data_IF_220985027369
#
_entry.id   IF_220985027369
#
_cell.length_a   1.000
_cell.length_b   1.000
_cell.length_c   1.000
_cell.angle_alpha   90.00
_cell.angle_beta   90.00
_cell.angle_gamma   90.00
#
_symmetry.space_group_name_H-M   'P 1'
#
loop_
_entity.id
_entity.type
_entity.pdbx_description
1 polymer ?
#
# COMPACT_ATOMS: atom_id res chain seq x y z
N UNK A 1 -12.92 68.92 -53.88
CA UNK A 1 -12.90 69.66 -52.68
C UNK A 1 -13.04 68.98 -51.31
N UNK A 2 -11.22 68.52 -51.13
CA UNK A 2 -11.15 67.74 -49.47
C UNK A 2 -12.47 67.06 -48.58
N UNK A 3 -11.80 66.17 -49.16
CA UNK A 3 -12.07 64.86 -47.98
C UNK A 3 -11.33 64.32 -46.84
N UNK A 4 -12.09 64.64 -45.75
CA UNK A 4 -11.55 64.14 -44.43
C UNK A 4 -11.44 62.63 -43.75
N UNK A 5 -10.22 61.89 -44.33
CA UNK A 5 -10.29 60.91 -43.23
C UNK A 5 -10.19 61.19 -42.31
N UNK A 6 -11.69 59.83 -41.27
CA UNK A 6 -11.13 60.02 -40.06
C UNK A 6 -10.88 58.25 -40.19
N UNK A 7 -9.77 58.06 -39.30
CA UNK A 7 -9.07 56.67 -39.21
C UNK A 7 -9.40 56.69 -37.51
N UNK A 8 -10.57 55.36 -37.65
CA UNK A 8 -11.05 54.85 -35.82
C UNK A 8 -10.17 53.88 -35.52
N UNK A 9 -9.28 53.98 -34.73
CA UNK A 9 -8.35 53.03 -34.12
C UNK A 9 -9.63 52.27 -33.22
N UNK A 10 -9.32 50.71 -33.48
CA UNK A 10 -10.23 49.66 -32.65
C UNK A 10 -9.22 48.98 -32.08
N UNK A 11 -9.32 49.61 -30.53
CA UNK A 11 -8.66 48.87 -29.51
C UNK A 11 -8.89 47.46 -29.30
N UNK A 12 -8.34 46.39 -29.66
CA UNK A 12 -8.68 44.92 -29.31
C UNK A 12 -8.35 44.94 -27.88
N UNK A 13 -9.51 44.89 -26.98
CA UNK A 13 -9.18 44.36 -25.52
C UNK A 13 -8.99 42.78 -25.60
N UNK A 14 -7.85 42.44 -25.59
CA UNK A 14 -7.44 40.75 -24.78
C UNK A 14 -7.94 40.59 -24.00
N UNK A 15 -9.24 39.99 -23.12
CA UNK A 15 -9.31 39.64 -22.03
C UNK A 15 -8.38 38.54 -21.92
N UNK A 16 -7.33 38.02 -21.41
CA UNK A 16 -6.62 37.42 -20.55
C UNK A 16 -7.37 36.42 -19.73
N UNK A 17 -8.49 35.54 -19.92
CA UNK A 17 -9.08 34.46 -18.98
C UNK A 17 -8.00 33.57 -18.61
N UNK A 18 -7.33 34.07 -18.01
CA UNK A 18 -5.95 32.99 -16.94
C UNK A 18 -6.95 32.22 -16.10
N UNK A 19 -7.14 31.26 -16.96
CA UNK A 19 -7.63 29.17 -16.66
C UNK A 19 -6.49 29.63 -15.33
N UNK A 20 -7.01 29.95 -13.77
CA UNK A 20 -6.59 29.21 -12.67
C UNK A 20 -6.84 27.85 -12.91
N UNK A 21 -5.81 27.17 -12.92
CA UNK A 21 -5.99 25.53 -12.48
C UNK A 21 -5.95 25.63 -11.39
N UNK A 22 -7.30 25.08 -10.36
CA UNK A 22 -7.45 24.88 -8.89
C UNK A 22 -6.24 24.17 -8.91
N UNK A 23 -5.06 24.20 -8.28
CA UNK A 23 -4.56 22.94 -8.11
C UNK A 23 -5.37 22.39 -7.04
N UNK A 24 -5.90 21.15 -7.12
CA UNK A 24 -6.28 20.30 -7.03
C UNK A 24 -5.90 19.17 -5.25
N UNK A 25 -5.46 20.23 -4.07
CA UNK A 25 -5.04 19.40 -3.38
C UNK A 25 -5.21 17.76 -3.45
N UNK A 26 -3.89 16.52 -2.78
CA UNK A 26 -3.76 15.78 -2.84
C UNK A 26 -5.18 15.23 -1.79
N UNK A 27 -6.05 13.99 -2.13
CA UNK A 27 -7.06 13.90 -1.35
C UNK A 27 -6.09 13.01 0.03
N UNK A 28 -6.69 13.76 1.02
CA UNK A 28 -6.22 13.65 2.79
C UNK A 28 -6.25 12.45 2.99
N UNK A 29 -5.11 12.14 3.64
CA UNK A 29 -4.91 10.69 4.50
C UNK A 29 -5.52 10.00 5.97
N UNK A 30 -5.60 11.81 5.82
CA UNK A 30 -6.74 11.45 7.19
C UNK A 30 -8.70 11.33 7.07
N UNK A 31 -8.69 11.06 5.41
CA UNK A 31 -10.07 10.95 5.26
C UNK A 31 -10.44 9.40 4.79
N UNK A 32 -11.31 8.86 5.40
CA UNK A 32 -11.29 7.41 5.11
C UNK A 32 -12.97 7.42 4.10
N UNK A 33 -13.05 7.33 2.91
CA UNK A 33 -14.20 7.28 2.16
C UNK A 33 -14.64 5.66 1.65
N UNK A 34 -15.83 5.91 1.35
CA UNK A 34 -16.70 4.44 0.99
C UNK A 34 -16.62 3.70 2.02
N UNK A 35 -16.73 4.13 3.41
CA UNK A 35 -17.47 3.33 4.61
C UNK A 35 -18.83 3.09 4.35
N UNK A 36 -19.57 1.64 4.60
CA UNK A 36 -20.39 1.23 4.34
C UNK A 36 -21.06 0.88 5.88
N UNK A 37 -22.38 1.28 5.72
CA UNK A 37 -22.98 1.09 7.29
C UNK A 37 -24.22 1.07 7.64
N UNK A 38 -25.24 0.10 8.27
CA UNK A 38 -26.66 0.12 8.09
C UNK A 38 -26.55 -0.47 9.69
N UNK A 39 -28.14 -0.23 10.03
CA UNK A 39 -28.35 -0.03 11.52
C UNK A 39 -29.97 -0.44 11.01
N UNK A 40 -30.31 -1.27 12.27
CA UNK A 40 -31.74 -1.14 12.42
C UNK A 40 -32.30 -0.81 13.73
N UNK A 41 -33.58 -0.30 13.97
CA UNK A 41 -33.66 0.50 15.35
C UNK A 41 -35.66 0.87 15.53
N UNK A 42 -35.51 1.07 16.21
CA UNK A 42 -37.21 1.45 16.55
C UNK A 42 -37.29 2.20 16.03
N UNK A 43 -36.84 3.17 15.05
CA UNK A 43 -37.07 3.99 14.10
C UNK A 43 -36.19 4.38 13.53
N UNK A 44 -36.38 4.99 11.92
CA UNK A 44 -35.13 6.00 11.24
C UNK A 44 -34.31 6.45 11.86
N UNK A 45 -34.48 7.73 12.63
CA UNK A 45 -33.61 8.41 13.24
C UNK A 45 -32.91 7.89 14.51
N UNK A 46 -33.45 6.51 15.20
CA UNK A 46 -32.41 5.49 15.50
C UNK A 46 -31.22 4.71 14.91
N UNK A 47 -31.89 4.37 13.76
CA UNK A 47 -31.26 3.49 13.20
C UNK A 47 -30.02 4.60 12.40
N UNK A 48 -30.34 5.62 11.83
CA UNK A 48 -29.29 6.73 11.20
C UNK A 48 -28.39 7.01 12.16
N UNK A 49 -28.71 7.20 13.55
CA UNK A 49 -27.65 7.31 14.45
C UNK A 49 -26.92 6.15 15.16
N UNK A 50 -27.48 5.10 14.73
CA UNK A 50 -26.31 3.95 15.19
C UNK A 50 -25.67 3.62 14.01
N UNK A 51 -26.01 3.70 12.86
CA UNK A 51 -25.26 3.90 11.28
C UNK A 51 -24.19 4.99 11.66
N UNK A 52 -24.65 5.69 11.78
CA UNK A 52 -23.43 6.58 11.51
C UNK A 52 -22.50 6.79 12.52
N UNK A 53 -22.66 6.27 14.29
CA UNK A 53 -21.56 6.10 15.15
C UNK A 53 -20.64 4.96 14.24
N UNK A 54 -21.38 3.64 14.32
CA UNK A 54 -20.44 2.29 12.92
C UNK A 54 -19.40 2.85 12.26
N UNK A 55 -20.36 3.96 11.43
CA UNK A 55 -19.27 4.26 10.52
C UNK A 55 -17.68 4.85 10.78
N UNK A 56 -18.42 5.60 11.73
CA UNK A 56 -17.14 6.58 12.26
C UNK A 56 -16.22 5.70 13.12
N UNK A 57 -16.75 4.90 14.14
CA UNK A 57 -15.97 3.45 14.34
C UNK A 57 -14.74 2.68 13.58
N UNK A 58 -16.00 2.04 12.47
CA UNK A 58 -14.90 1.54 11.42
C UNK A 58 -14.11 2.49 10.40
N UNK A 59 -14.47 3.98 10.61
CA UNK A 59 -13.22 4.77 9.30
C UNK A 59 -12.24 5.11 10.53
N UNK A 60 -12.26 4.94 11.74
CA UNK A 60 -11.31 5.29 12.78
C UNK A 60 -10.50 4.17 12.82
N UNK A 61 -10.55 2.73 13.00
CA UNK A 61 -10.17 1.62 12.92
C UNK A 61 -9.40 1.64 11.64
N UNK A 62 -9.78 1.94 10.35
CA UNK A 62 -9.32 2.13 9.16
C UNK A 62 -7.97 3.40 9.09
N UNK A 63 -8.30 4.16 9.62
CA UNK A 63 -7.67 5.45 9.78
C UNK A 63 -6.14 4.73 10.51
N UNK A 64 -6.46 4.36 11.77
CA UNK A 64 -5.26 3.65 12.74
C UNK A 64 -4.49 2.90 12.17
N UNK A 65 -4.93 2.08 10.87
CA UNK A 65 -3.96 0.74 10.29
C UNK A 65 -3.53 1.55 9.55
N UNK A 66 -3.80 2.44 8.59
CA UNK A 66 -3.28 3.20 7.60
C UNK A 66 -2.49 4.06 8.10
N UNK A 67 -2.01 4.46 9.26
CA UNK A 67 -1.41 5.44 9.86
C UNK A 67 -0.48 5.17 10.61
N UNK A 68 -0.48 4.08 11.40
CA UNK A 68 0.16 3.68 12.00
C UNK A 68 1.15 2.26 11.27
N UNK A 69 2.32 2.04 11.59
CA UNK A 69 3.11 0.43 11.26
C UNK A 69 2.35 -0.95 12.50
N UNK A 70 2.52 -1.95 11.54
CA UNK A 70 1.91 -3.18 12.20
C UNK A 70 1.84 -3.51 13.48
N UNK A 71 3.45 -2.87 13.92
CA UNK A 71 4.18 -3.24 15.29
C UNK A 71 3.60 -2.41 16.05
N UNK A 72 3.33 -1.25 15.71
CA UNK A 72 2.64 -0.05 17.04
C UNK A 72 1.23 0.18 17.17
N UNK A 73 0.46 -0.50 16.01
CA UNK A 73 -1.11 -0.46 15.50
C UNK A 73 -1.65 -1.11 17.19
N UNK A 74 -1.04 -1.81 17.40
CA UNK A 74 -2.15 -2.89 18.76
C UNK A 74 -2.10 -1.79 19.93
N UNK A 75 -0.99 -1.12 19.87
CA UNK A 75 -0.79 -0.16 21.13
C UNK A 75 -2.51 0.64 21.25
N UNK A 76 -3.09 1.09 19.94
CA UNK A 76 -4.21 1.76 20.20
C UNK A 76 -4.81 1.40 20.58
N UNK A 77 -5.56 1.71 22.05
CA UNK A 77 -7.44 0.88 22.24
C UNK A 77 -8.23 1.28 21.38
N UNK A 78 -9.09 0.11 21.82
CA UNK A 78 -10.70 0.98 21.14
C UNK A 78 -11.11 1.48 21.95
N UNK A 79 -11.55 2.76 21.30
CA UNK A 79 -12.54 3.89 21.58
C UNK A 79 -13.71 3.59 21.61
N UNK A 80 -14.90 4.31 22.40
CA UNK A 80 -16.30 4.40 22.55
C UNK A 80 -16.55 5.38 21.64
N UNK A 81 -17.22 4.75 20.69
CA UNK A 81 -17.99 6.25 19.62
C UNK A 81 -18.17 7.88 20.00
N UNK A 82 -18.57 7.83 21.40
CA UNK A 82 -18.30 9.52 21.36
C UNK A 82 -17.23 10.43 21.72
N UNK A 83 -15.76 9.28 22.02
CA UNK A 83 -14.70 10.01 21.97
C UNK A 83 -14.14 9.42 20.42
N UNK A 84 -14.49 9.07 19.39
CA UNK A 84 -14.08 9.13 18.24
C UNK A 84 -15.04 10.20 17.77
N UNK A 85 -15.91 10.71 17.65
CA UNK A 85 -16.68 11.35 17.23
C UNK A 85 -16.18 13.28 17.42
N UNK A 86 -15.39 13.06 18.42
CA UNK A 86 -13.86 14.51 18.73
C UNK A 86 -13.28 14.69 18.34
N UNK A 87 -12.78 13.64 16.91
CA UNK A 87 -11.82 13.54 16.43
C UNK A 87 -12.34 13.99 14.71
N UNK A 88 -13.74 13.57 14.69
CA UNK A 88 -14.19 13.77 13.02
C UNK A 88 -14.63 14.98 12.89
N UNK A 89 -13.90 15.80 11.60
CA UNK A 89 -14.04 17.10 11.50
C UNK A 89 -15.09 17.14 10.18
N UNK A 90 -15.54 16.11 9.62
CA UNK A 90 -15.88 16.36 8.28
C UNK A 90 -16.65 15.18 8.33
N UNK A 91 -18.01 14.71 8.09
CA UNK A 91 -18.80 13.76 7.38
C UNK A 91 -19.36 13.89 6.68
N UNK A 92 -19.61 13.17 5.21
CA UNK A 92 -19.91 13.11 4.18
C UNK A 92 -20.69 11.80 3.86
N UNK A 93 -21.94 12.01 3.29
CA UNK A 93 -22.68 10.89 3.29
C UNK A 93 -23.75 10.51 1.52
N UNK A 94 -23.49 9.88 1.47
CA UNK A 94 -24.08 9.16 -0.28
C UNK A 94 -24.56 7.96 -0.15
N UNK A 95 -25.51 7.39 -1.19
CA UNK A 95 -26.29 6.10 -1.19
C UNK A 95 -27.33 6.00 0.38
N UNK A 96 -27.89 7.33 0.40
CA UNK A 96 -28.49 6.93 1.53
C UNK A 96 -30.11 6.14 1.26
N UNK A 97 -30.22 5.04 2.07
CA UNK A 97 -31.23 4.51 1.95
C UNK A 97 -31.81 4.61 3.09
N UNK A 98 -33.67 4.54 3.40
CA UNK A 98 -34.07 5.09 4.93
C UNK A 98 -35.40 4.25 4.59
N UNK A 99 -35.79 3.24 5.55
CA UNK A 99 -36.70 2.81 5.46
C UNK A 99 -37.36 3.29 7.12
N UNK A 100 -38.24 2.91 7.50
CA UNK A 100 -38.92 3.43 8.73
C UNK A 100 -38.26 2.57 10.04
N UNK A 101 -37.75 1.45 9.72
CA UNK A 101 -36.73 0.55 10.73
C UNK A 101 -35.59 0.53 10.44
N UNK A 102 -35.51 0.76 9.09
CA UNK A 102 -33.75 0.56 9.08
C UNK A 102 -33.32 1.95 7.88
N UNK A 103 -31.63 1.93 8.61
CA UNK A 103 -30.87 2.92 7.60
C UNK A 103 -29.99 2.31 6.93
N UNK A 104 -29.30 2.66 5.93
CA UNK A 104 -28.12 2.46 4.78
C UNK A 104 -27.58 3.40 4.45
N UNK A 105 -25.89 3.57 4.61
CA UNK A 105 -25.23 4.88 3.87
C UNK A 105 -24.31 4.51 3.39
N UNK A 106 -23.25 5.16 2.88
CA UNK A 106 -21.77 5.26 2.31
C UNK A 106 -21.37 6.74 2.89
N UNK A 107 -20.43 6.23 3.59
CA UNK A 107 -20.03 7.48 4.60
C UNK A 107 -18.62 7.93 4.00
N UNK A 108 -18.05 9.16 4.01
CA UNK A 108 -16.91 9.89 4.14
C UNK A 108 -16.59 10.11 5.12
N UNK A 109 -15.48 9.78 5.93
CA UNK A 109 -15.20 10.60 7.29
C UNK A 109 -14.26 11.12 7.31
N UNK A 110 -13.65 12.51 7.83
CA UNK A 110 -12.62 13.29 7.40
C UNK A 110 -12.11 13.53 8.74
N UNK A 111 -10.93 12.95 10.09
CA UNK A 111 -10.70 13.02 10.95
C UNK A 111 -9.69 14.65 11.18
N UNK A 112 -9.52 14.98 12.42
CA UNK A 112 -8.89 15.83 12.30
C UNK A 112 -7.45 15.77 12.20
N UNK A 113 -6.27 16.58 11.68
CA UNK A 113 -5.15 15.58 11.84
C UNK A 113 -4.04 16.03 12.78
N UNK A 114 -4.12 16.99 13.54
CA UNK A 114 -3.81 17.15 14.60
C UNK A 114 -4.36 16.54 16.03
N UNK A 115 -5.43 16.39 15.83
CA UNK A 115 -5.79 15.44 16.85
C UNK A 115 -5.55 14.44 16.96
N UNK A 116 -5.78 14.00 15.87
CA UNK A 116 -5.20 12.16 15.45
C UNK A 116 -3.96 12.48 15.29
N UNK A 117 -2.80 12.88 15.31
CA UNK A 117 -1.49 12.89 15.91
C UNK A 117 -1.09 13.27 16.92
N UNK A 118 -1.96 14.01 17.82
CA UNK A 118 -2.16 14.18 19.03
C UNK A 118 -2.53 12.74 19.91
N UNK A 119 -3.38 12.04 19.46
CA UNK A 119 -3.74 10.73 20.02
C UNK A 119 -2.48 9.72 19.57
N UNK A 120 -2.30 9.54 18.54
CA UNK A 120 -0.94 8.51 18.13
C UNK A 120 0.30 8.62 19.26
N UNK A 121 0.96 10.17 19.44
CA UNK A 121 1.95 10.53 19.95
C UNK A 121 1.18 10.21 21.74
N UNK A 122 0.36 10.12 21.81
CA UNK A 122 0.12 9.41 23.48
C UNK A 122 0.52 8.25 23.57
N UNK A 123 0.11 7.41 22.59
CA UNK A 123 0.23 6.10 22.84
C UNK A 123 1.70 5.79 22.17
N UNK A 124 2.48 6.15 21.68
CA UNK A 124 4.16 5.98 21.53
C UNK A 124 4.08 5.86 19.89
N UNK A 125 3.01 6.05 19.10
CA UNK A 125 2.93 5.48 17.55
C UNK A 125 3.31 6.99 17.07
N UNK A 126 4.17 6.72 16.21
CA UNK A 126 4.79 7.99 15.11
C UNK A 126 3.84 7.60 13.80
N UNK A 127 2.67 8.17 13.69
CA UNK A 127 2.32 8.16 12.39
C UNK A 127 3.06 8.84 11.10
N UNK A 128 2.62 7.62 10.24
CA UNK A 128 2.83 7.36 8.66
C UNK A 128 2.25 8.37 7.86
N UNK A 129 3.11 9.41 7.46
CA UNK A 129 1.98 10.44 6.23
C UNK A 129 2.63 10.68 5.36
N UNK A 130 3.80 10.21 4.90
CA UNK A 130 4.15 10.06 3.51
C UNK A 130 3.54 9.38 2.58
N UNK A 131 3.62 9.84 1.07
CA UNK A 131 2.64 9.49 0.32
C UNK A 131 3.74 8.85 -0.90
N UNK A 132 3.47 7.31 -1.62
CA UNK A 132 4.50 7.13 -2.77
C UNK A 132 3.33 7.50 -3.81
N UNK A 133 4.50 7.21 -5.05
CA UNK A 133 3.69 7.16 -6.42
C UNK A 133 2.33 6.48 -6.64
N UNK A 134 1.47 6.90 -7.38
CA UNK A 134 0.29 6.02 -7.75
C UNK A 134 0.89 4.72 -8.54
N UNK A 135 -0.32 3.81 -8.24
CA UNK A 135 -0.59 2.30 -8.64
C UNK A 135 -1.47 2.28 -9.46
N UNK A 136 -1.81 1.50 -10.82
CA UNK A 136 -2.68 0.89 -11.69
C UNK A 136 -2.35 -0.15 -11.25
N UNK A 137 -3.57 -0.43 -11.08
CA UNK A 137 -4.27 -2.14 -10.96
C UNK A 137 -4.94 -2.87 -11.34
N UNK A 138 -4.02 -3.15 -12.70
CA UNK A 138 -4.95 -4.56 -13.26
C UNK A 138 -5.55 -5.66 -13.47
N UNK A 139 -7.10 -5.76 -13.16
CA UNK A 139 -7.67 -6.74 -12.80
C UNK A 139 -8.00 -7.86 -13.68
N UNK A 140 -7.77 -9.29 -13.37
CA UNK A 140 -8.20 -10.32 -13.76
C UNK A 140 -8.83 -11.01 -12.95
N UNK A 141 -10.35 -11.57 -13.48
CA UNK A 141 -10.92 -12.08 -12.88
C UNK A 141 -10.84 -13.44 -13.24
N UNK A 142 -10.91 -14.66 -13.44
CA UNK A 142 -10.89 -15.63 -14.03
C UNK A 142 -12.00 -16.71 -13.13
N UNK A 143 -13.04 -17.15 -13.82
CA UNK A 143 -14.23 -17.78 -13.33
C UNK A 143 -14.35 -19.14 -14.64
N UNK A 144 -14.47 -20.16 -14.38
CA UNK A 144 -14.69 -21.42 -15.13
C UNK A 144 -13.64 -21.24 -15.87
N UNK A 145 -12.27 -20.90 -15.71
CA UNK A 145 -11.24 -21.06 -16.54
C UNK A 145 -11.06 -20.16 -17.72
N UNK A 146 -11.87 -19.55 -17.66
CA UNK A 146 -11.86 -17.86 -18.73
C UNK A 146 -12.02 -16.83 -17.93
N UNK A 147 -10.97 -15.97 -18.23
CA UNK A 147 -10.68 -14.63 -18.58
C UNK A 147 -12.04 -13.84 -17.97
N UNK A 148 -12.55 -12.77 -17.14
CA UNK A 148 -13.45 -12.55 -17.57
C UNK A 148 -13.61 -10.87 -18.66
N UNK A 149 -14.42 -10.68 -19.47
CA UNK A 149 -14.13 -9.15 -20.22
C UNK A 149 -15.16 -8.09 -19.67
N UNK A 150 -15.93 -8.45 -18.89
CA UNK A 150 -16.84 -7.63 -18.44
C UNK A 150 -16.25 -6.83 -17.31
N UNK A 151 -16.48 -5.61 -17.73
CA UNK A 151 -16.40 -4.36 -16.67
C UNK A 151 -17.00 -4.54 -15.42
N UNK A 152 -18.42 -5.29 -15.29
CA UNK A 152 -19.06 -5.10 -13.86
C UNK A 152 -19.28 -6.22 -13.24
N UNK A 153 -17.56 -7.24 -13.38
CA UNK A 153 -17.35 -8.54 -13.09
C UNK A 153 -16.84 -7.67 -10.98
N UNK A 154 -17.27 -9.17 -10.41
CA UNK A 154 -17.41 -8.68 -8.74
C UNK A 154 -16.09 -8.56 -8.75
N UNK A 155 -14.67 -9.15 -8.78
CA UNK A 155 -13.31 -8.64 -8.82
C UNK A 155 -13.04 -7.29 -8.86
N UNK A 156 -13.43 -6.26 -10.25
CA UNK A 156 -13.19 -5.36 -10.05
C UNK A 156 -14.15 -4.30 -9.75
N UNK A 157 -14.70 -4.93 -9.40
CA UNK A 157 -16.10 -4.00 -8.15
C UNK A 157 -15.91 -3.67 -7.20
N UNK A 158 -15.08 -4.90 -6.36
CA UNK A 158 -14.69 -5.26 -5.34
C UNK A 158 -13.30 -4.59 -5.05
N UNK A 159 -12.06 -4.42 -5.87
CA UNK A 159 -11.24 -3.15 -6.17
C UNK A 159 -12.04 -1.40 -6.22
N UNK A 160 -12.63 -0.99 -7.28
CA UNK A 160 -13.16 0.06 -7.43
C UNK A 160 -14.19 0.37 -6.05
N UNK A 161 -14.33 -0.09 -5.43
CA UNK A 161 -15.21 0.15 -4.39
C UNK A 161 -14.36 0.83 -2.39
N UNK A 162 -12.75 0.49 -2.63
CA UNK A 162 -12.22 0.74 -2.40
C UNK A 162 -11.69 1.99 -1.84
N UNK A 163 -11.34 2.81 -0.76
CA UNK A 163 -11.00 3.39 -0.55
C UNK A 163 -9.28 4.16 -1.19
N UNK A 164 -9.16 4.08 -2.97
CA UNK A 164 -8.01 3.93 -3.25
C UNK A 164 -7.17 5.29 -3.08
N UNK A 165 -8.08 6.57 -3.12
CA UNK A 165 -6.97 7.81 -3.60
C UNK A 165 -6.25 8.39 -1.71
N UNK A 166 -7.07 8.09 -0.96
CA UNK A 166 -6.84 8.35 0.62
C UNK A 166 -6.12 7.68 1.45
N UNK A 167 -5.03 6.99 0.52
CA UNK A 167 -3.82 6.01 0.58
C UNK A 167 -2.94 6.63 0.60
N UNK A 168 -1.61 5.83 1.19
CA UNK A 168 -0.07 6.10 1.28
C UNK A 168 0.28 5.99 -0.08
N UNK A 169 0.10 4.61 -0.57
CA UNK A 169 0.09 4.61 -2.33
C UNK A 169 -1.14 4.39 -3.11
N UNK A 170 -1.68 6.26 -3.73
CA UNK A 170 -2.81 6.54 -4.20
C UNK A 170 -2.91 4.81 -5.46
N UNK A 171 -4.48 4.24 -5.77
CA UNK A 171 -4.68 3.43 -7.20
C UNK A 171 -5.30 3.79 -7.93
N UNK A 172 -5.86 3.72 -8.77
CA UNK A 172 -6.72 3.68 -10.21
C UNK A 172 -6.83 1.79 -10.53
N UNK A 173 -7.51 1.93 -10.72
CA UNK A 173 -8.33 0.23 -11.49
C UNK A 173 -8.41 0.43 -12.92
N UNK A 174 -7.43 -0.35 -13.91
CA UNK A 174 -7.63 -0.10 -15.25
C UNK A 174 -8.89 -0.85 -15.69
N UNK A 175 -9.41 -0.42 -16.54
CA UNK A 175 -10.47 -0.92 -17.11
C UNK A 175 -10.19 -2.58 -17.83
N UNK A 176 -11.24 -3.26 -18.12
CA UNK A 176 -10.84 -4.62 -17.94
C UNK A 176 -10.35 -4.66 -19.78
N UNK A 177 -9.47 -5.70 -20.15
CA UNK A 177 -9.08 -5.73 -21.23
C UNK A 177 -9.35 -7.56 -21.59
N UNK A 178 -10.30 -7.17 -23.15
CA UNK A 178 -10.56 -8.77 -23.38
C UNK A 178 -9.32 -9.46 -24.24
N UNK A 179 -8.29 -8.53 -24.78
CA UNK A 179 -6.76 -9.21 -25.01
C UNK A 179 -5.99 -9.99 -23.85
N UNK A 180 -6.24 -9.59 -22.32
CA UNK A 180 -6.02 -10.10 -21.50
C UNK A 180 -6.66 -11.37 -20.66
N UNK A 181 -6.23 -12.56 -21.62
CA UNK A 181 -7.21 -13.58 -21.40
C UNK A 181 -6.05 -14.55 -19.94
N UNK A 182 -7.02 -15.78 -19.51
CA UNK A 182 -6.12 -16.34 -18.53
C UNK A 182 -4.84 -16.90 -18.96
N UNK A 183 -4.44 -17.45 -20.06
CA UNK A 183 -3.28 -17.91 -20.18
C UNK A 183 -2.23 -17.11 -20.12
N UNK A 184 -2.19 -15.49 -20.65
CA UNK A 184 -1.78 -14.59 -20.96
C UNK A 184 -1.16 -14.15 -19.31
N UNK A 185 -2.86 -13.78 -18.00
CA UNK A 185 -2.24 -13.89 -16.86
C UNK A 185 -1.29 -14.24 -16.46
N UNK A 186 -1.24 -16.28 -16.14
CA UNK A 186 -0.78 -16.97 -16.16
C UNK A 186 0.66 -16.69 -16.83
N UNK A 187 0.65 -16.59 -18.04
CA UNK A 187 2.29 -16.34 -18.27
C UNK A 187 2.62 -15.07 -17.74
N UNK A 188 2.29 -14.08 -17.45
CA UNK A 188 2.86 -12.59 -16.57
C UNK A 188 3.10 -13.04 -15.22
N UNK A 189 2.20 -14.09 -14.37
CA UNK A 189 2.73 -14.44 -13.36
C UNK A 189 3.77 -15.12 -12.86
N UNK A 190 4.20 -16.15 -14.21
CA UNK A 190 4.87 -16.61 -14.43
C UNK A 190 6.31 -16.28 -14.34
N UNK A 191 6.44 -14.83 -15.15
CA UNK A 191 7.61 -14.64 -15.37
C UNK A 191 7.58 -12.46 -14.83
N UNK A 192 7.77 -12.48 -13.57
CA UNK A 192 6.86 -11.06 -13.36
C UNK A 192 8.02 -9.69 -14.01
N UNK A 193 9.15 -10.22 -13.89
CA UNK A 193 9.44 -9.07 -14.33
C UNK A 193 9.97 -8.26 -15.88
N UNK A 194 9.80 -9.52 -17.28
CA UNK A 194 9.51 -8.99 -18.08
C UNK A 194 7.92 -8.83 -18.13
N UNK A 195 6.60 -9.23 -17.20
CA UNK A 195 5.73 -8.77 -17.91
C UNK A 195 5.43 -7.40 -17.12
N UNK A 196 5.91 -7.34 -15.98
CA UNK A 196 5.98 -6.25 -15.48
C UNK A 196 5.86 -4.85 -16.64
N UNK A 197 7.34 -5.04 -16.92
CA UNK A 197 7.61 -4.22 -17.97
C UNK A 197 7.09 -4.25 -19.25
N UNK A 198 6.42 -4.71 -19.51
CA UNK A 198 5.49 -4.88 -20.74
C UNK A 198 4.17 -4.52 -20.22
N UNK A 199 3.86 -4.57 -18.90
CA UNK A 199 2.30 -4.17 -18.91
C UNK A 199 2.62 -2.18 -18.25
N UNK A 200 3.87 -2.22 -17.91
CA UNK A 200 4.31 -0.61 -17.84
C UNK A 200 4.12 0.15 -19.11
N UNK A 201 5.17 -0.77 -20.05
CA UNK A 201 4.55 0.44 -21.65
C UNK A 201 3.37 0.44 -22.06
N UNK A 202 2.36 -0.75 -22.05
CA UNK A 202 0.62 -0.59 -22.71
C UNK A 202 0.28 -0.12 -21.65
N UNK A 203 0.48 0.71 -20.27
CA UNK A 203 -0.22 1.52 -19.79
C UNK A 203 0.36 2.74 -19.69
N UNK A 204 1.37 2.82 -20.03
CA UNK A 204 2.66 4.06 -20.01
C UNK A 204 2.29 4.56 -18.34
N UNK A 205 2.89 3.58 -17.32
CA UNK A 205 2.55 4.09 -16.04
C UNK A 205 3.78 3.48 -15.31
N UNK A 206 4.46 3.75 -14.69
CA UNK A 206 5.71 3.59 -14.03
C UNK A 206 5.43 2.28 -12.94
N UNK A 207 4.29 2.43 -11.70
CA UNK A 207 4.21 1.76 -11.07
C UNK A 207 2.67 0.83 -11.45
N UNK A 208 2.42 -0.60 -11.17
CA UNK A 208 1.65 -1.44 -11.95
C UNK A 208 1.34 -2.38 -11.28
N UNK A 209 0.03 -3.14 -10.76
CA UNK A 209 -0.19 -4.35 -9.91
C UNK A 209 -1.10 -5.38 -10.66
N UNK A 210 -0.34 -6.53 -11.24
CA UNK A 210 -1.36 -7.22 -12.16
C UNK A 210 -2.14 -7.90 -10.78
N UNK A 211 -3.56 -8.14 -10.59
CA UNK A 211 -4.37 -8.85 -9.57
C UNK A 211 -5.37 -9.44 -10.52
N UNK A 212 -5.16 -10.51 -9.81
CA UNK A 212 -5.37 -11.98 -10.65
C UNK A 212 -6.50 -12.59 -9.38
N UNK A 213 -8.06 -13.17 -9.36
CA UNK A 213 -8.77 -13.78 -8.51
C UNK A 213 -9.50 -15.02 -9.53
N UNK A 214 -9.31 -15.63 -8.81
CA UNK A 214 -10.11 -17.04 -9.13
C UNK A 214 -11.01 -17.74 -7.79
N UNK A 215 -12.19 -17.49 -8.12
CA UNK A 215 -12.78 -18.11 -7.00
C UNK A 215 -12.11 -19.61 -7.27
N UNK A 216 -12.44 -20.39 -5.63
CA UNK A 216 -12.03 -21.33 -5.44
C UNK A 216 -13.03 -22.05 -4.09
N UNK A 217 -14.05 -22.25 -4.87
CA UNK A 217 -15.79 -22.88 -3.81
C UNK A 217 -16.28 -21.65 -3.84
N UNK A 218 -17.03 -21.83 -2.69
CA UNK A 218 -18.36 -21.03 -2.40
C UNK A 218 -17.44 -19.20 -1.64
N UNK A 219 -16.69 -20.19 -0.54
CA UNK A 219 -16.34 -19.02 0.52
C UNK A 219 -15.04 -18.34 0.02
N UNK A 220 -14.39 -19.06 -0.49
CA UNK A 220 -13.20 -18.95 -1.24
C UNK A 220 -12.07 -18.59 -2.48
N UNK A 221 -11.23 -17.73 -2.79
CA UNK A 221 -10.55 -17.03 -3.94
C UNK A 221 -9.03 -17.10 -3.92
N UNK A 222 -8.62 -17.60 -5.01
CA UNK A 222 -7.47 -17.65 -5.02
C UNK A 222 -6.80 -16.15 -5.31
N UNK A 223 -5.79 -15.77 -4.84
CA UNK A 223 -5.58 -14.35 -5.14
C UNK A 223 -3.99 -14.31 -5.35
N UNK A 224 -3.87 -13.86 -6.77
CA UNK A 224 -2.41 -14.03 -7.90
C UNK A 224 -1.95 -12.36 -7.60
N UNK A 225 -1.05 -11.83 -7.13
CA UNK A 225 -0.45 -10.85 -7.30
C UNK A 225 0.91 -10.84 -8.05
N UNK A 226 1.28 -9.75 -9.04
CA UNK A 226 2.40 -9.63 -9.52
C UNK A 226 2.80 -8.45 -9.61
N UNK A 227 3.46 -7.41 -9.00
CA UNK A 227 3.67 -6.12 -9.38
C UNK A 227 4.91 -5.50 -9.13
N UNK A 228 5.14 -4.01 -9.71
CA UNK A 228 6.16 -3.02 -10.03
C UNK A 228 6.06 -2.04 -8.97
N UNK A 229 6.46 -1.70 -7.93
CA UNK A 229 6.18 -0.56 -6.93
C UNK A 229 7.53 -0.10 -6.53
N UNK A 230 7.38 1.54 -6.15
CA UNK A 230 8.57 2.33 -5.71
C UNK A 230 9.59 1.41 -5.29
N UNK A 231 9.45 0.41 -4.43
CA UNK A 231 10.54 -0.91 -3.89
C UNK A 231 10.87 -2.07 -5.03
N UNK A 232 10.39 -2.18 -5.51
CA UNK A 232 10.41 -2.99 -7.23
C UNK A 232 9.69 -3.84 -7.24
N UNK A 233 10.24 -5.74 -8.10
CA UNK A 233 9.35 -6.34 -8.20
C UNK A 233 8.67 -6.77 -6.81
N UNK A 234 7.60 -7.35 -6.79
CA UNK A 234 6.95 -8.32 -5.62
C UNK A 234 6.18 -9.12 -6.45
N UNK A 235 5.74 -10.57 -6.01
CA UNK A 235 4.57 -11.47 -6.02
C UNK A 235 3.76 -12.03 -4.41
N UNK A 236 2.83 -12.46 -5.15
CA UNK A 236 1.94 -13.08 -4.02
C UNK A 236 1.49 -14.21 -4.75
N UNK A 237 1.04 -15.37 -3.96
CA UNK A 237 -0.40 -15.94 -4.20
C UNK A 237 -0.55 -16.86 -2.58
N UNK A 238 -1.77 -16.60 -2.76
CA UNK A 238 -2.85 -16.80 -1.46
C UNK A 238 -3.88 -17.08 -1.66
N UNK A 239 -4.77 -18.00 -1.35
CA UNK A 239 -5.72 -18.53 -1.06
C UNK A 239 -7.00 -17.87 0.20
N UNK A 240 -7.62 -17.10 -0.29
CA UNK A 240 -8.36 -15.83 0.39
C UNK A 240 -9.45 -16.72 1.20
N UNK A 241 -9.67 -16.88 2.41
CA UNK A 241 -11.35 -17.53 2.88
C UNK A 241 -12.35 -15.51 2.97
N UNK A 242 -13.38 -15.69 3.06
CA UNK A 242 -14.33 -15.10 3.61
C UNK A 242 -13.97 -14.90 5.47
N UNK A 243 -14.16 -13.39 5.68
CA UNK A 243 -13.97 -12.72 6.99
C UNK A 243 -15.11 -12.38 7.37
N UNK A 244 -15.64 -12.54 8.55
CA UNK A 244 -16.50 -11.99 9.57
C UNK A 244 -16.17 -10.64 9.47
N UNK A 245 -16.57 -9.60 9.37
CA UNK A 245 -16.70 -8.51 9.78
C UNK A 245 -16.29 -7.33 8.44
N UNK A 246 -16.06 -8.54 7.30
CA UNK A 246 -15.69 -7.87 5.93
C UNK A 246 -16.96 -7.96 5.13
N UNK A 247 -17.99 -7.88 5.30
CA UNK A 247 -19.10 -8.12 4.19
C UNK A 247 -19.60 -9.44 3.56
N UNK A 248 -18.64 -10.14 4.71
CA UNK A 248 -19.15 -11.73 4.75
C UNK A 248 -18.72 -12.26 2.92
N UNK A 249 -17.31 -11.35 2.19
CA UNK A 249 -17.66 -12.01 0.80
C UNK A 249 -15.97 -11.95 0.60
N UNK A 250 -14.91 -13.70 0.12
CA UNK A 250 -14.25 -13.51 -0.53
C UNK A 250 -13.42 -13.00 -0.80
N UNK A 251 -14.34 -12.14 -2.13
CA UNK A 251 -14.06 -11.86 -3.42
C UNK A 251 -13.58 -10.31 -2.46
N UNK A 252 -14.33 -9.35 -1.85
CA UNK A 252 -13.86 -8.30 -1.31
C UNK A 252 -12.84 -8.26 -0.14
N UNK A 253 -12.62 -9.56 0.47
CA UNK A 253 -11.19 -9.63 2.09
C UNK A 253 -10.03 -9.85 0.75
N UNK A 254 -10.26 -10.44 -0.71
CA UNK A 254 -9.12 -10.33 -1.10
C UNK A 254 -8.72 -8.99 -2.35
N UNK A 255 -9.64 -8.27 -2.62
CA UNK A 255 -9.44 -6.84 -2.92
C UNK A 255 -8.85 -6.31 -1.58
N UNK A 256 -9.19 -6.21 -1.09
CA UNK A 256 -8.87 -5.41 0.27
C UNK A 256 -7.13 -5.98 0.71
N UNK A 257 -6.82 -7.19 0.35
CA UNK A 257 -5.49 -7.82 0.87
C UNK A 257 -4.68 -7.32 -0.33
N UNK A 258 -5.16 -7.30 -1.72
CA UNK A 258 -4.08 -7.02 -2.54
C UNK A 258 -3.73 -5.40 -2.36
N UNK A 259 -4.67 -4.38 -2.09
CA UNK A 259 -4.39 -3.05 -1.99
C UNK A 259 -3.23 -3.11 -0.69
N UNK A 260 -3.78 -3.61 0.37
CA UNK A 260 -3.41 -3.45 1.62
C UNK A 260 -1.40 -3.95 1.23
N UNK A 261 -1.76 -4.69 0.33
CA UNK A 261 -0.21 -5.48 0.26
C UNK A 261 0.82 -4.34 -0.15
N UNK A 262 0.41 -3.72 -0.92
CA UNK A 262 1.05 -1.88 -1.79
C UNK A 262 0.84 -1.12 -0.06
N UNK A 263 0.35 -1.29 0.16
CA UNK A 263 0.00 0.09 1.41
C UNK A 263 1.15 -0.14 2.73
N UNK A 264 1.42 -1.98 2.93
CA UNK A 264 2.07 -2.60 3.80
C UNK A 264 3.60 -2.11 3.24
N UNK A 265 4.16 -2.67 2.21
CA UNK A 265 4.74 -2.74 1.71
C UNK A 265 5.99 -1.33 1.99
N UNK A 266 4.77 0.01 1.52
CA UNK A 266 5.22 1.23 1.70
C UNK A 266 5.79 1.67 3.02
N UNK A 267 4.79 1.21 3.69
CA UNK A 267 4.98 1.54 4.94
C UNK A 267 6.37 0.73 6.33
N UNK A 268 6.36 -0.33 5.07
CA UNK A 268 7.86 -1.00 5.67
C UNK A 268 8.92 -0.40 5.38
N UNK A 269 9.02 1.07 4.23
CA UNK A 269 10.24 1.56 4.51
C UNK A 269 10.28 2.78 5.03
N UNK A 270 9.33 3.05 6.21
CA UNK A 270 8.93 4.31 6.85
C UNK A 270 9.09 4.35 8.29
N UNK A 271 8.34 3.06 8.38
CA UNK A 271 8.00 2.64 10.14
C UNK A 271 9.58 2.26 10.67
N UNK A 272 10.65 2.73 9.92
CA UNK A 272 12.12 1.99 10.68
C UNK A 272 12.92 3.03 11.07
N UNK A 273 12.29 4.45 10.57
CA UNK A 273 12.92 5.41 10.45
C UNK A 273 12.71 6.10 12.18
N UNK A 274 13.97 6.26 13.00
CA UNK A 274 13.42 6.81 14.07
C UNK A 274 13.02 8.44 14.21
N UNK A 275 12.44 8.82 15.02
CA UNK A 275 11.87 10.51 15.03
C UNK A 275 13.03 11.52 14.76
N UNK A 276 13.49 11.84 13.38
CA UNK A 276 14.64 12.67 13.51
C UNK A 276 15.47 12.64 12.13
N UNK A 277 14.82 12.92 11.11
CA UNK A 277 15.35 12.52 10.00
C UNK A 277 14.58 13.38 8.44
N UNK A 278 13.24 14.53 8.72
CA UNK A 278 12.89 14.45 7.51
C UNK A 278 13.26 16.71 7.82
N UNK A 279 14.40 16.23 7.60
CA UNK A 279 15.04 18.00 7.07
C UNK A 279 16.06 18.12 6.49
N UNK A 280 16.16 18.46 4.89
CA UNK A 280 17.32 19.24 4.11
C UNK A 280 17.98 18.18 3.69
N UNK A 281 17.75 17.76 2.02
CA UNK A 281 18.41 17.63 0.92
C UNK A 281 19.16 18.95 0.69
N UNK A 282 20.00 19.54 1.78
CA UNK A 282 20.64 20.63 1.48
C UNK A 282 22.15 20.56 1.82
N UNK A 283 22.84 20.46 1.16
CA UNK A 283 24.28 20.71 1.29
C UNK A 283 25.21 20.26 2.34
N UNK A 284 25.69 18.78 2.45
CA UNK A 284 26.52 18.37 3.26
C UNK A 284 27.98 18.96 2.62
N UNK A 285 28.87 19.80 3.28
CA UNK A 285 30.46 19.85 2.81
C UNK A 285 30.79 18.75 3.20
N UNK A 286 31.81 18.52 2.16
CA UNK A 286 32.87 17.41 1.92
C UNK A 286 34.02 17.52 2.94
N UNK A 287 33.22 17.31 4.62
CA UNK A 287 34.55 17.05 5.55
C UNK A 287 33.92 16.03 6.96
N UNK A 288 33.49 15.02 6.91
CA UNK A 288 33.78 14.07 7.90
C UNK A 288 33.73 12.83 7.20
N UNK A 289 34.62 12.17 6.50
CA UNK A 289 34.57 10.93 5.78
C UNK A 289 35.29 9.71 7.42
N UNK A 290 34.20 9.52 8.02
CA UNK A 290 34.59 8.25 8.80
C UNK A 290 34.59 7.30 7.73
N UNK A 291 35.75 6.47 8.18
CA UNK A 291 36.12 5.35 7.27
C UNK A 291 35.28 3.77 6.88
N UNK A 292 34.32 3.87 6.10
CA UNK A 292 33.49 3.03 5.69
C UNK A 292 35.00 1.85 5.18
N UNK A 293 34.81 0.62 5.48
CA UNK A 293 35.64 -0.22 5.60
C UNK A 293 36.21 -0.61 4.01
N UNK A 294 37.44 0.02 3.23
CA UNK A 294 37.77 -0.29 2.09
C UNK A 294 37.90 -1.72 1.48
N UNK A 295 36.92 -2.41 0.69
CA UNK A 295 36.92 -3.41 -0.04
C UNK A 295 35.83 -3.24 -1.29
N UNK A 296 35.84 -3.49 -2.14
CA UNK A 296 34.96 -3.67 -3.72
C UNK A 296 33.59 -4.65 -3.45
N UNK A 297 32.66 -3.91 -3.16
CA UNK A 297 31.37 -4.45 -3.23
C UNK A 297 31.58 -5.56 -4.17
N UNK A 298 31.40 -7.28 -3.47
CA UNK A 298 30.89 -8.31 -3.97
C UNK A 298 29.16 -8.61 -3.67
N UNK A 299 29.19 -9.44 -4.86
CA UNK A 299 27.84 -10.40 -4.94
C UNK A 299 27.77 -11.28 -3.29
N UNK A 300 27.18 -11.31 -2.90
CA UNK A 300 26.73 -12.39 -1.39
C UNK A 300 25.68 -13.26 -1.43
N UNK A 301 25.82 -14.43 -1.63
CA UNK A 301 24.64 -15.29 -1.63
C UNK A 301 24.65 -16.27 -0.13
N UNK A 302 23.36 -16.22 0.63
CA UNK A 302 22.92 -16.33 1.71
C UNK A 302 21.60 -17.14 1.86
N UNK A 303 21.73 -18.67 2.26
CA UNK A 303 20.75 -19.27 2.76
C UNK A 303 20.34 -18.96 4.54
N UNK A 304 19.59 -18.23 4.98
CA UNK A 304 18.90 -18.33 5.79
C UNK A 304 18.28 -19.14 6.87
N UNK A 305 18.52 -20.42 7.67
CA UNK A 305 17.67 -21.65 8.11
C UNK A 305 17.12 -21.03 9.57
N UNK A 306 15.79 -21.05 9.70
CA UNK A 306 15.45 -21.10 10.81
C UNK A 306 13.96 -22.15 10.70
N UNK A 307 13.28 -21.95 12.34
CA UNK A 307 12.48 -23.06 12.49
C UNK A 307 11.11 -22.88 12.43
N UNK A 308 10.95 -21.22 12.29
CA UNK A 308 9.23 -20.50 12.23
C UNK A 308 9.68 -19.22 11.72
N UNK A 309 8.32 -18.31 11.56
CA UNK A 309 8.30 -16.77 10.92
C UNK A 309 8.96 -16.17 12.16
N UNK A 310 8.50 -16.39 13.67
CA UNK A 310 9.47 -15.21 14.66
C UNK A 310 10.68 -15.21 14.49
N UNK A 311 11.68 -16.50 14.29
CA UNK A 311 12.83 -16.81 14.43
C UNK A 311 13.72 -16.32 12.77
N UNK A 312 12.83 -15.81 11.54
CA UNK A 312 13.09 -15.57 10.31
C UNK A 312 13.18 -14.34 10.39
N UNK A 313 12.32 -13.54 10.97
CA UNK A 313 11.92 -12.06 11.46
C UNK A 313 13.27 -11.88 12.37
N UNK A 314 14.02 -12.16 13.65
CA UNK A 314 15.15 -11.94 14.30
C UNK A 314 16.53 -12.12 12.84
N UNK A 315 16.32 -13.47 12.34
CA UNK A 315 17.68 -13.29 11.49
C UNK A 315 17.50 -12.68 10.72
N UNK A 316 16.50 -11.76 10.17
CA UNK A 316 16.69 -10.70 8.85
C UNK A 316 16.82 -9.84 9.94
N UNK A 317 16.61 -8.99 10.41
CA UNK A 317 16.57 -7.95 11.31
C UNK A 317 18.34 -7.44 11.95
N UNK A 318 18.78 -8.97 11.67
CA UNK A 318 20.22 -9.22 12.84
C UNK A 318 20.95 -9.15 11.43
N UNK A 319 21.17 -9.49 9.89
CA UNK A 319 21.81 -9.32 9.36
C UNK A 319 21.43 -8.34 7.95
N UNK A 320 20.22 -7.67 7.69
CA UNK A 320 20.46 -6.05 7.97
C UNK A 320 20.89 -5.21 8.98
N UNK A 321 21.06 -5.93 9.99
CA UNK A 321 21.30 -4.98 10.51
C UNK A 321 23.36 -5.15 10.97
N UNK A 322 24.11 -5.86 10.40
CA UNK A 322 24.98 -6.30 9.85
C UNK A 322 25.67 -4.48 9.26
N UNK A 323 26.51 -3.64 9.51
CA UNK A 323 27.12 -2.77 8.69
C UNK A 323 28.16 -3.18 7.33
N UNK A 324 27.36 -2.86 6.19
CA UNK A 324 28.03 -2.82 4.97
C UNK A 324 27.09 -3.58 4.17
N UNK A 325 25.96 -4.25 4.60
CA UNK A 325 24.94 -5.29 3.64
C UNK A 325 23.93 -4.08 2.96
N UNK A 326 24.30 -4.39 1.24
CA UNK A 326 24.13 -3.31 0.34
C UNK A 326 23.18 -3.99 -0.56
N UNK A 327 22.41 -3.55 -1.28
CA UNK A 327 21.20 -3.69 -2.15
C UNK A 327 20.65 -5.09 -2.00
N UNK A 328 19.98 -5.46 -0.49
CA UNK A 328 19.70 -6.72 -0.16
C UNK A 328 17.95 -7.43 -1.16
N UNK A 329 18.07 -8.23 -1.52
CA UNK A 329 17.39 -9.14 -2.84
C UNK A 329 16.81 -10.60 -2.04
N UNK A 330 15.36 -10.33 -1.82
CA UNK A 330 15.23 -12.10 -0.99
C UNK A 330 14.52 -12.63 -2.04
N UNK A 331 15.12 -13.57 -2.48
CA UNK A 331 14.96 -14.50 -3.62
C UNK A 331 13.80 -15.39 -3.80
N UNK A 332 13.93 -16.10 -2.39
CA UNK A 332 12.47 -17.22 -2.22
C UNK A 332 12.84 -16.89 -0.46
N UNK A 333 11.25 -17.80 0.11
CA UNK A 333 11.01 -17.91 1.33
C UNK A 333 10.38 -19.53 1.49
N UNK A 334 11.03 -20.24 2.13
CA UNK A 334 10.47 -21.47 2.48
C UNK A 334 10.02 -21.68 4.23
N UNK A 335 9.48 -22.80 4.30
CA UNK A 335 8.69 -22.65 5.60
C UNK A 335 9.57 -22.61 6.56
N UNK A 336 11.63 -23.10 6.71
CA UNK A 336 12.56 -23.10 7.26
C UNK A 336 13.39 -22.98 6.50
N UNK A 337 13.72 -22.05 5.52
CA UNK A 337 14.43 -21.32 4.75
C UNK A 337 14.48 -20.16 3.98
N UNK A 338 14.80 -19.31 4.09
CA UNK A 338 14.79 -18.24 3.12
C UNK A 338 16.05 -18.07 1.99
N UNK A 339 16.20 -17.86 0.94
CA UNK A 339 17.57 -17.30 -0.05
C UNK A 339 17.52 -15.95 0.02
N UNK A 340 18.86 -15.42 -0.03
CA UNK A 340 18.73 -13.84 0.19
C UNK A 340 20.67 -13.77 -0.68
N UNK A 341 20.47 -12.29 -1.70
CA UNK A 341 21.41 -12.04 -1.99
C UNK A 341 21.57 -10.59 -1.85
N UNK A 342 22.70 -10.61 -1.38
CA UNK A 342 23.19 -8.53 -1.48
C UNK A 342 24.68 -8.48 -1.60
N UNK A 343 24.79 -7.31 -1.75
CA UNK A 343 26.46 -6.81 -2.22
C UNK A 343 26.74 -6.38 -0.75
N UNK A 344 28.55 -7.01 -0.55
CA UNK A 344 28.88 -6.93 1.35
C UNK A 344 30.65 -6.52 0.32
N UNK A 345 31.07 -5.63 1.19
CA UNK A 345 32.37 -5.17 1.25
C UNK A 345 33.50 -6.02 1.30
N UNK A 346 34.57 -6.46 0.60
CA UNK A 346 34.95 -7.64 0.89
C UNK A 346 34.02 -8.58 1.06
N UNK A 347 32.86 -9.27 0.36
CA UNK A 347 32.31 -10.41 0.37
C UNK A 347 32.25 -11.26 1.23
N UNK A 348 32.32 -12.64 0.96
CA UNK A 348 31.59 -13.48 1.66
C UNK A 348 32.41 -13.96 3.18
N UNK A 349 33.55 -14.16 3.07
CA UNK A 349 34.78 -14.00 3.86
C UNK A 349 34.55 -13.22 5.51
N UNK A 350 34.22 -11.67 4.88
CA UNK A 350 34.42 -10.68 5.55
C UNK A 350 32.82 -10.43 6.42
N UNK A 351 32.17 -10.80 5.57
CA UNK A 351 30.68 -11.06 6.21
C UNK A 351 30.39 -11.93 7.37
N UNK A 352 31.02 -13.37 7.05
CA UNK A 352 31.19 -14.44 7.74
C UNK A 352 31.28 -13.47 9.27
N UNK A 353 32.76 -13.15 9.24
CA UNK A 353 33.36 -12.48 10.49
C UNK A 353 31.91 -11.73 11.23
N UNK A 354 31.70 -10.57 10.70
CA UNK A 354 31.22 -9.49 10.81
C UNK A 354 29.67 -10.09 11.23
N UNK A 355 28.78 -10.95 10.74
CA UNK A 355 27.65 -11.83 11.21
C UNK A 355 27.84 -12.57 12.42
N UNK A 356 29.18 -12.95 12.61
CA UNK A 356 28.85 -13.87 14.14
C UNK A 356 29.64 -12.94 14.98
N UNK A 357 30.02 -11.86 14.72
CA UNK A 357 29.77 -10.41 16.01
C UNK A 357 28.54 -10.12 15.84
N UNK A 358 27.79 -10.14 15.16
CA UNK A 358 26.34 -9.92 15.19
C UNK A 358 25.46 -10.95 15.73
N UNK A 359 25.65 -11.96 16.21
CA UNK A 359 25.39 -13.34 17.16
C UNK A 359 24.38 -14.05 15.81
N UNK A 360 25.28 -14.65 14.90
CA UNK A 360 24.29 -15.17 13.67
C UNK A 360 25.39 -16.39 13.59
N UNK A 361 24.96 -17.21 13.22
CA UNK A 361 26.07 -18.31 13.06
C UNK A 361 26.10 -18.59 11.43
N UNK A 362 27.52 -18.88 10.98
CA UNK A 362 27.48 -18.72 9.44
C UNK A 362 28.58 -19.90 8.98
N UNK A 363 28.36 -21.30 8.34
CA UNK A 363 28.45 -21.99 7.70
C UNK A 363 28.78 -21.88 6.08
N UNK A 364 29.65 -22.63 5.77
CA UNK A 364 29.55 -22.70 3.97
C UNK A 364 28.83 -23.89 3.46
N UNK A 365 27.80 -23.21 2.87
CA UNK A 365 27.08 -24.42 2.12
C UNK A 365 27.50 -24.29 0.46
N UNK A 366 26.51 -25.46 -0.10
CA UNK A 366 27.06 -25.66 -1.60
C UNK A 366 26.39 -24.64 -2.47
N UNK A 367 25.62 -23.83 -2.15
CA UNK A 367 25.36 -22.56 -3.09
C UNK A 367 25.65 -21.34 -2.39
N UNK A 368 26.64 -21.07 -1.48
CA UNK A 368 26.65 -20.51 -1.06
C UNK A 368 26.61 -20.43 0.69
N UNK A 369 26.56 -19.03 1.61
CA UNK A 369 26.71 -19.12 2.82
C UNK A 369 24.91 -19.50 3.63
N UNK A 370 25.21 -20.37 4.42
CA UNK A 370 24.58 -20.55 5.73
C UNK A 370 24.83 -19.96 6.92
N UNK A 371 23.32 -19.46 7.11
CA UNK A 371 23.08 -18.53 7.93
C UNK A 371 22.00 -19.06 8.80
N UNK A 372 22.37 -18.95 10.45
CA UNK A 372 21.45 -19.68 11.28
C UNK A 372 21.48 -18.82 12.53
N UNK A 373 20.69 -18.22 13.47
CA UNK A 373 20.52 -17.60 14.55
C UNK A 373 20.92 -18.31 16.21
N UNK A 374 21.90 -17.85 16.24
CA UNK A 374 22.97 -18.40 17.58
C UNK A 374 22.08 -18.25 18.85
#
# INVERSE_FOLDING_TARGET
MQAKRFAGALAAIFLLCGAAFAQQRPPSLFTVANVKAEAKAANAVEAKKIATQTAEVRAFQLLVSRLADYKSEPRIPAFPPEQIERFVSNMDVRDEGVSETSYVATFGVTFSERSIAGLLRQYGVTAIVDRGPEILIVPVFVEDGAASTSDRNPWRSALSNLDLSHAHVPAKVAPTRGDLTEAIAKAYLANPAASMETLKQQYKIQEILLAVAEPDGADSVTLKLAGNDALGLFSLDRKVKARDGFDGSAIKTAARLAFDTVQDRWKLTRGGAAPGGAASVAARSPDAAESLPSGSLSPVKVTAEFAGLKEWQTLRTRLQGVPGVQNWDLKSVNPRAAEIGFDFPGGAERLTAMAEANGLSVENGPDGLIVKSR
#
